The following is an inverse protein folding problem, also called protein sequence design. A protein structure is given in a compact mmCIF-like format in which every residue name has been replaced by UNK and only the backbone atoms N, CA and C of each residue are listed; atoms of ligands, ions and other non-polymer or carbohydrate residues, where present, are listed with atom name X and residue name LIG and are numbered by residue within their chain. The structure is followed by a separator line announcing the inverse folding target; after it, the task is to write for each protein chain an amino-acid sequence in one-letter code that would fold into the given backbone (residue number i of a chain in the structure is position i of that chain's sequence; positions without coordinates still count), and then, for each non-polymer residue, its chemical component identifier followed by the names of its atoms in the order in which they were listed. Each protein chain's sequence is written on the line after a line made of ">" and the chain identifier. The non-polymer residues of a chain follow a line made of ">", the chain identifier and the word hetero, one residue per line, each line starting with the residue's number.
data_IF_289513163759
#
_entry.id   IF_289513163759
#
_cell.length_a   1.000
_cell.length_b   1.000
_cell.length_c   1.000
_cell.angle_alpha   90.00
_cell.angle_beta   90.00
_cell.angle_gamma   90.00
#
_symmetry.space_group_name_H-M   'P 1'
#
loop_
_entity.id
_entity.type
_entity.pdbx_description
1 polymer ?
#
# COMPACT_ATOMS: atom_id res chain seq x y z
N UNK A 1 54.90 -34.39 55.74
CA UNK A 1 54.38 -35.15 54.50
C UNK A 1 53.76 -34.77 53.33
N UNK A 2 54.15 -34.97 51.96
CA UNK A 2 53.47 -34.47 50.42
C UNK A 2 53.48 -36.10 50.37
N UNK A 3 53.23 -36.08 49.02
CA UNK A 3 52.58 -35.57 48.02
C UNK A 3 51.45 -36.31 47.18
N UNK A 4 50.89 -35.08 45.96
CA UNK A 4 50.63 -35.96 44.67
C UNK A 4 49.20 -35.25 44.49
N UNK A 5 48.14 -35.51 43.37
CA UNK A 5 49.08 -34.52 42.15
C UNK A 5 47.59 -34.06 41.29
N UNK A 6 47.71 -33.59 40.18
CA UNK A 6 48.64 -32.90 39.55
C UNK A 6 48.38 -31.02 38.97
N UNK A 7 48.62 -30.68 38.52
CA UNK A 7 48.82 -29.56 37.56
C UNK A 7 48.78 -29.61 36.17
N UNK A 8 48.78 -28.50 34.97
CA UNK A 8 48.13 -26.97 34.80
C UNK A 8 47.82 -27.37 33.12
N UNK A 9 47.09 -25.94 32.97
CA UNK A 9 48.46 -25.27 32.12
C UNK A 9 47.54 -23.56 31.85
N UNK A 10 48.69 -22.43 32.18
CA UNK A 10 48.03 -21.35 31.77
C UNK A 10 48.66 -21.17 30.30
N UNK A 11 48.27 -20.07 29.62
CA UNK A 11 48.49 -18.83 28.96
C UNK A 11 47.98 -17.89 28.39
N UNK A 12 48.17 -16.90 29.06
CA UNK A 12 47.30 -15.34 28.47
C UNK A 12 48.20 -15.13 27.30
N UNK A 13 47.66 -14.48 26.31
CA UNK A 13 48.10 -13.91 25.06
C UNK A 13 47.30 -12.56 24.68
N UNK A 14 48.14 -11.19 25.33
CA UNK A 14 47.33 -9.90 24.69
C UNK A 14 48.28 -10.00 23.13
N UNK A 15 47.44 -9.34 22.61
CA UNK A 15 48.04 -8.86 21.51
C UNK A 15 47.61 -7.38 21.01
N UNK A 16 47.81 -6.62 21.43
CA UNK A 16 47.54 -5.63 20.83
C UNK A 16 48.36 -5.12 19.61
N UNK A 17 47.34 -5.42 18.23
CA UNK A 17 48.15 -4.73 17.02
C UNK A 17 47.83 -4.18 15.99
N UNK A 18 48.44 -2.63 16.42
CA UNK A 18 48.30 -1.39 15.87
C UNK A 18 48.67 -2.03 14.43
N UNK A 19 47.72 -1.49 13.14
CA UNK A 19 47.82 -2.00 11.77
C UNK A 19 47.28 -1.17 10.91
N UNK A 20 48.27 -0.47 10.51
CA UNK A 20 47.78 0.69 9.16
C UNK A 20 47.21 0.76 7.60
N UNK A 21 46.41 0.52 7.32
CA UNK A 21 46.01 0.98 5.84
C UNK A 21 46.17 -0.54 5.18
N UNK A 22 45.13 -1.03 4.55
CA UNK A 22 45.20 -1.36 2.81
C UNK A 22 43.63 -0.85 2.36
N UNK A 23 43.22 -0.06 1.13
CA UNK A 23 42.39 0.20 0.86
C UNK A 23 41.96 -0.39 -0.58
N UNK A 24 40.41 -1.54 0.07
CA UNK A 24 40.22 -2.10 -1.30
C UNK A 24 38.72 -1.75 -1.08
N UNK A 25 37.95 -1.67 -2.04
CA UNK A 25 36.66 -0.80 -2.57
C UNK A 25 35.80 -1.52 -2.20
N UNK A 26 34.45 -1.24 -1.78
CA UNK A 26 33.04 -1.40 -2.28
C UNK A 26 32.22 -2.44 -1.43
N UNK A 27 32.59 -3.03 -0.22
CA UNK A 27 31.39 -3.54 0.37
C UNK A 27 30.86 -2.28 1.29
N UNK A 28 29.52 -1.66 0.78
CA UNK A 28 28.56 -1.02 1.60
C UNK A 28 27.79 -2.25 2.52
N UNK A 29 28.43 -2.49 3.86
CA UNK A 29 27.22 -3.27 4.43
C UNK A 29 26.63 -1.92 4.92
N UNK A 30 25.34 -2.24 3.94
CA UNK A 30 24.32 -0.99 4.43
C UNK A 30 23.90 -1.17 5.74
N UNK A 31 23.92 0.09 6.51
CA UNK A 31 23.44 -0.66 8.08
C UNK A 31 21.44 -0.49 7.50
N UNK A 32 21.09 -1.41 8.05
CA UNK A 32 19.76 -1.72 7.48
C UNK A 32 19.00 -0.03 7.75
N UNK A 33 18.46 0.55 6.60
CA UNK A 33 17.58 1.58 6.39
C UNK A 33 15.97 1.84 7.70
N UNK A 34 16.27 1.71 8.74
CA UNK A 34 15.50 2.13 9.78
C UNK A 34 15.29 3.23 9.83
N UNK A 35 15.33 4.40 9.25
CA UNK A 35 15.01 6.10 8.78
C UNK A 35 14.22 6.14 9.00
N UNK A 36 13.63 6.03 10.48
CA UNK A 36 12.46 6.46 11.04
C UNK A 36 11.01 6.10 11.06
N UNK A 37 10.67 5.29 9.99
CA UNK A 37 9.79 4.24 9.10
C UNK A 37 9.62 3.38 10.90
N UNK A 38 8.43 3.04 11.51
CA UNK A 38 8.41 2.50 12.37
C UNK A 38 8.38 0.55 12.22
N UNK A 39 7.83 0.39 13.16
CA UNK A 39 7.66 -1.28 12.51
C UNK A 39 5.92 -1.36 12.15
N UNK A 40 5.64 -0.30 12.19
CA UNK A 40 4.22 -0.50 11.68
C UNK A 40 4.11 0.33 10.68
N UNK A 41 3.48 -0.50 9.03
CA UNK A 41 3.93 0.72 7.73
C UNK A 41 3.01 1.63 7.60
N UNK A 42 3.19 2.28 6.54
CA UNK A 42 2.30 3.30 5.74
C UNK A 42 1.50 3.01 5.17
N UNK A 43 0.19 2.88 4.88
CA UNK A 43 -0.94 3.25 3.57
C UNK A 43 -1.32 4.36 2.84
N UNK A 44 -0.81 4.91 2.29
CA UNK A 44 -1.34 6.08 0.97
C UNK A 44 -2.31 5.36 -0.17
N UNK A 45 -3.38 6.32 -0.65
CA UNK A 45 -4.18 6.33 -1.75
C UNK A 45 -4.85 7.49 -1.48
N UNK A 46 -5.15 8.15 -2.73
CA UNK A 46 -5.82 9.23 -3.32
C UNK A 46 -7.23 9.21 -2.88
N UNK A 47 -7.74 10.56 -2.56
CA UNK A 47 -9.03 10.54 -3.33
C UNK A 47 -9.73 10.96 -4.58
N UNK A 48 -10.14 10.24 -4.75
CA UNK A 48 -10.95 9.36 -6.62
C UNK A 48 -12.39 9.58 -6.51
N UNK A 49 -12.69 8.50 -6.85
CA UNK A 49 -14.39 8.54 -7.59
C UNK A 49 -15.20 7.18 -7.63
N UNK A 50 -15.88 7.01 -7.24
CA UNK A 50 -16.58 5.98 -7.05
C UNK A 50 -17.31 5.00 -8.66
N UNK A 51 -16.57 3.94 -8.91
CA UNK A 51 -16.31 3.21 -10.00
C UNK A 51 -15.30 3.02 -11.12
N UNK A 52 -14.10 4.47 -10.69
CA UNK A 52 -13.15 4.07 -11.02
C UNK A 52 -12.13 3.77 -10.30
N UNK A 53 -10.95 2.76 -10.86
CA UNK A 53 -9.58 2.18 -10.85
C UNK A 53 -8.89 3.06 -10.18
N UNK A 54 -8.40 3.03 -9.02
CA UNK A 54 -7.51 3.69 -8.17
C UNK A 54 -6.05 2.92 -7.38
N UNK A 55 -5.64 3.36 -7.36
CA UNK A 55 -4.21 2.73 -6.50
C UNK A 55 -4.28 3.06 -5.02
N UNK A 56 -4.16 1.79 -4.41
CA UNK A 56 -3.34 1.87 -2.78
C UNK A 56 -1.82 1.64 -2.69
N UNK A 57 -1.11 2.19 -2.34
CA UNK A 57 0.25 1.94 -1.99
C UNK A 57 0.80 1.87 -0.90
N UNK A 58 1.68 0.66 -0.39
CA UNK A 58 1.67 0.24 1.12
C UNK A 58 3.04 0.21 1.17
N UNK A 59 4.11 0.47 2.48
CA UNK A 59 5.03 1.15 2.58
C UNK A 59 5.12 -0.13 4.24
N UNK A 60 5.44 -1.10 3.94
CA UNK A 60 5.36 -2.05 5.35
C UNK A 60 6.99 -2.71 5.50
N UNK A 61 8.04 -2.05 5.94
CA UNK A 61 9.19 -2.52 5.96
C UNK A 61 9.30 -3.53 7.11
N UNK A 62 8.63 -3.65 8.17
CA UNK A 62 8.38 -4.89 9.14
C UNK A 62 8.02 -6.24 8.17
N UNK A 63 7.09 -6.04 7.19
CA UNK A 63 6.61 -7.12 6.37
C UNK A 63 6.93 -7.17 5.18
N UNK A 64 8.45 -7.03 4.55
CA UNK A 64 9.27 -6.99 3.38
C UNK A 64 9.82 -8.71 3.22
N UNK A 65 9.45 -8.70 1.91
CA UNK A 65 9.13 -9.94 0.84
C UNK A 65 8.03 -10.77 1.10
N UNK A 66 6.83 -10.09 2.00
CA UNK A 66 5.45 -10.78 2.53
C UNK A 66 4.65 -10.65 1.27
N UNK A 67 3.46 -10.92 1.81
CA UNK A 67 2.03 -10.12 1.31
C UNK A 67 1.46 -10.06 2.55
N UNK A 68 0.78 -8.77 2.66
CA UNK A 68 -0.39 -8.09 3.97
C UNK A 68 -1.83 -8.07 2.85
N UNK A 69 -2.65 -7.72 3.57
CA UNK A 69 -4.27 -8.07 3.56
C UNK A 69 -4.99 -6.70 3.70
N UNK A 70 -4.89 -5.96 2.89
CA UNK A 70 -5.91 -4.52 3.24
C UNK A 70 -7.66 -5.15 3.22
N UNK A 71 -7.97 -4.52 4.45
CA UNK A 71 -9.67 -4.11 4.75
C UNK A 71 -10.23 -2.77 3.74
N UNK A 72 -10.70 -2.50 3.48
CA UNK A 72 -10.99 -1.31 2.93
C UNK A 72 -13.09 -1.32 3.40
N UNK A 73 -13.31 -0.20 3.81
CA UNK A 73 -14.25 -0.55 4.68
C UNK A 73 -15.40 1.09 4.32
N UNK A 74 -16.50 1.11 4.04
CA UNK A 74 -17.38 2.22 4.37
C UNK A 74 -18.73 1.80 4.74
N UNK A 75 -18.71 1.90 5.68
CA UNK A 75 -19.82 2.25 6.54
C UNK A 75 -19.71 0.24 7.05
N UNK A 76 -20.96 -0.31 6.31
CA UNK A 76 -21.11 -2.05 6.21
C UNK A 76 -20.67 -2.62 4.89
N UNK A 77 -20.15 -1.25 3.79
CA UNK A 77 -19.62 -2.10 2.61
C UNK A 77 -18.02 -2.62 3.12
N UNK A 78 -17.58 -3.61 2.72
CA UNK A 78 -16.00 -4.05 3.15
C UNK A 78 -15.52 -4.40 1.98
N UNK A 79 -14.69 -4.19 1.21
CA UNK A 79 -13.67 -5.30 0.38
C UNK A 79 -12.40 -5.66 1.20
N UNK A 80 -11.59 -6.70 0.67
CA UNK A 80 -10.10 -6.93 0.75
C UNK A 80 -9.89 -7.12 -0.35
N UNK A 81 -8.09 -6.77 -0.59
CA UNK A 81 -7.46 -6.86 -1.17
C UNK A 81 -5.94 -7.38 -0.40
N UNK A 82 -5.18 -8.45 -1.34
CA UNK A 82 -3.65 -9.00 -0.92
C UNK A 82 -2.46 -7.69 -1.52
N UNK A 83 -1.26 -7.34 -0.86
CA UNK A 83 -0.62 -6.49 -1.29
C UNK A 83 0.51 -7.31 -1.51
N UNK A 84 1.40 -7.58 -2.27
CA UNK A 84 2.77 -8.58 -2.30
C UNK A 84 3.62 -7.44 -2.05
N UNK A 85 4.40 -7.34 -0.85
CA UNK A 85 5.31 -6.67 -0.83
C UNK A 85 6.91 -6.83 -1.34
N UNK A 86 7.55 -6.02 -1.86
CA UNK A 86 9.08 -6.14 -2.23
C UNK A 86 10.20 -6.50 -1.14
N UNK A 87 11.20 -6.58 -1.79
CA UNK A 87 12.51 -6.60 -0.42
C UNK A 87 12.99 -5.60 0.46
N UNK A 88 12.07 -4.59 -0.17
CA UNK A 88 12.13 -3.12 0.76
C UNK A 88 11.14 -2.67 1.29
N UNK A 89 9.91 -3.26 1.46
CA UNK A 89 8.66 -3.51 1.81
C UNK A 89 7.04 -3.01 1.09
N UNK A 90 7.71 -2.25 0.00
CA UNK A 90 6.92 -1.50 -0.76
C UNK A 90 6.17 -2.36 -1.80
N UNK A 91 4.93 -1.94 -1.96
CA UNK A 91 3.97 -2.98 -2.79
C UNK A 91 2.71 -1.98 -3.00
N UNK A 92 2.21 -2.35 -4.40
CA UNK A 92 0.65 -1.18 -4.79
C UNK A 92 -0.38 -2.46 -5.35
N UNK A 93 -1.54 -2.05 -5.08
CA UNK A 93 -2.86 -2.33 -5.47
C UNK A 93 -3.84 -1.76 -6.10
N UNK A 94 -4.60 -1.96 -7.22
CA UNK A 94 -5.54 -1.64 -7.76
C UNK A 94 -6.96 -1.68 -6.91
N UNK A 95 -7.95 -0.72 -6.69
CA UNK A 95 -8.70 -0.79 -6.23
C UNK A 95 -10.07 -0.19 -6.54
N UNK A 96 -11.28 -0.78 -6.52
CA UNK A 96 -12.31 0.57 -7.23
C UNK A 96 -13.34 0.41 -6.06
N UNK A 97 -13.70 2.07 -5.79
CA UNK A 97 -14.43 2.08 -4.74
C UNK A 97 -16.02 1.90 -5.38
N UNK A 98 -16.95 1.28 -4.55
CA UNK A 98 -18.38 0.82 -4.67
C UNK A 98 -19.24 1.65 -4.64
N UNK A 99 -18.99 3.14 -4.11
CA UNK A 99 -20.11 3.97 -3.21
C UNK A 99 -18.86 4.71 -2.99
N UNK A 100 -19.77 6.28 -2.91
CA UNK A 100 -18.80 7.43 -2.96
C UNK A 100 -19.11 7.60 -1.06
N UNK A 101 -18.02 8.35 -0.55
CA UNK A 101 -17.88 8.43 0.69
C UNK A 101 -16.55 8.50 1.57
N UNK A 102 -16.44 8.47 2.59
CA UNK A 102 -15.02 8.55 3.50
C UNK A 102 -15.17 6.84 3.70
N UNK A 103 -14.11 5.91 2.79
CA UNK A 103 -13.59 4.50 2.83
C UNK A 103 -12.40 4.73 3.80
N UNK A 104 -12.23 3.51 5.18
CA UNK A 104 -11.29 3.73 5.71
C UNK A 104 -10.34 2.25 5.45
N UNK A 105 -9.02 2.56 5.35
CA UNK A 105 -8.50 1.79 4.69
C UNK A 105 -7.57 0.99 6.25
N UNK A 106 -7.49 -0.59 6.26
CA UNK A 106 -6.63 -0.92 7.51
C UNK A 106 -5.66 -1.80 7.01
N UNK A 107 -4.63 -2.03 7.74
CA UNK A 107 -3.94 -2.89 7.18
C UNK A 107 -2.85 -4.06 8.22
N UNK A 108 -2.48 -4.96 8.33
CA UNK A 108 -2.03 -5.99 9.69
C UNK A 108 -0.76 -5.43 9.46
N UNK A 109 -0.52 -4.40 10.41
CA UNK A 109 1.11 -3.88 10.50
C UNK A 109 1.23 -2.43 9.97
N UNK A 110 0.04 -2.05 9.47
CA UNK A 110 0.09 -0.11 9.00
C UNK A 110 -0.68 0.02 9.87
N UNK A 111 -0.76 1.63 9.84
CA UNK A 111 -1.45 2.91 10.49
C UNK A 111 -2.51 2.93 9.11
N UNK A 112 -3.56 3.02 9.99
CA UNK A 112 -5.36 2.90 9.00
C UNK A 112 -5.50 4.37 8.43
N UNK A 113 -5.71 4.34 7.38
CA UNK A 113 -5.78 5.41 6.76
C UNK A 113 -7.58 5.85 6.01
N UNK A 114 -7.49 7.07 5.75
CA UNK A 114 -8.61 7.19 4.84
C UNK A 114 -9.01 7.92 4.04
N UNK A 115 -9.67 7.36 2.74
CA UNK A 115 -9.84 8.03 1.38
C UNK A 115 -11.04 8.25 0.71
N UNK A 116 -11.15 9.52 0.53
CA UNK A 116 -12.84 10.19 0.10
C UNK A 116 -13.04 10.16 -1.48
N UNK A 117 -14.33 9.62 -2.00
CA UNK A 117 -14.33 8.92 -3.24
C UNK A 117 -15.77 9.92 -3.47
N UNK A 118 -15.97 10.64 -4.21
CA UNK A 118 -16.93 11.23 -5.19
C UNK A 118 -17.99 10.53 -5.61
N UNK A 119 -18.71 10.75 -6.15
CA UNK A 119 -19.64 10.43 -6.77
C UNK A 119 -19.34 10.34 -8.66
N UNK A 120 -20.07 9.48 -9.45
CA UNK A 120 -18.98 9.71 -11.24
C UNK A 120 -20.44 10.44 -11.59
N UNK A 121 -20.47 11.43 -11.76
CA UNK A 121 -21.22 12.48 -12.56
C UNK A 121 -21.75 11.74 -13.74
N UNK A 122 -22.98 11.56 -14.01
CA UNK A 122 -23.99 10.44 -14.72
C UNK A 122 -24.95 12.13 -15.81
N UNK A 123 -24.68 12.41 -16.71
CA UNK A 123 -24.87 12.96 -18.36
C UNK A 123 -26.12 12.78 -18.35
N UNK A 124 -27.54 12.60 -18.54
CA UNK A 124 -28.94 12.18 -19.19
C UNK A 124 -28.97 12.71 -20.18
N UNK A 125 -28.87 12.27 -21.55
CA UNK A 125 -29.39 12.83 -23.09
C UNK A 125 -31.33 12.67 -23.25
N UNK A 126 -31.78 13.58 -23.30
CA UNK A 126 -33.03 13.46 -23.69
C UNK A 126 -33.35 14.08 -25.38
N UNK A 127 -33.06 12.82 -25.80
CA UNK A 127 -33.73 12.75 -27.42
C UNK A 127 -35.04 13.02 -27.47
N UNK A 128 -35.73 13.79 -28.64
CA UNK A 128 -36.79 14.40 -28.80
C UNK A 128 -37.14 13.99 -30.36
N UNK A 129 -37.59 12.74 -30.85
CA UNK A 129 -37.57 12.66 -32.38
C UNK A 129 -38.01 13.34 -33.44
N UNK A 130 -37.72 14.43 -34.52
CA UNK A 130 -37.75 15.50 -34.79
C UNK A 130 -38.92 14.92 -35.90
N UNK A 131 -40.08 14.34 -35.66
CA UNK A 131 -41.02 14.18 -36.42
C UNK A 131 -42.51 13.91 -35.47
N UNK A 132 -42.87 14.49 -33.96
CA UNK A 132 -43.82 14.16 -33.59
C UNK A 132 -45.29 14.58 -34.33
N UNK A 133 -46.04 13.61 -34.64
CA UNK A 133 -47.01 13.13 -35.19
C UNK A 133 -48.04 13.72 -34.37
N UNK A 134 -48.76 15.47 -34.55
CA UNK A 134 -49.41 15.49 -33.53
C UNK A 134 -50.51 14.66 -32.63
N UNK A 135 -50.59 14.89 -31.03
CA UNK A 135 -51.50 14.21 -30.07
C UNK A 135 -51.15 12.06 -30.54
N UNK A 136 -49.60 11.85 -30.98
CA UNK A 136 -49.19 10.43 -30.35
C UNK A 136 -48.33 10.41 -29.22
N UNK A 137 -48.90 9.38 -28.15
CA UNK A 137 -47.65 9.66 -27.30
C UNK A 137 -46.67 8.65 -27.68
N UNK A 138 -45.28 9.42 -27.99
CA UNK A 138 -44.09 8.84 -27.73
C UNK A 138 -43.87 8.07 -26.74
N UNK A 139 -42.74 7.14 -26.66
CA UNK A 139 -42.34 7.00 -25.52
C UNK A 139 -40.80 7.46 -25.58
N UNK A 140 -40.54 8.13 -24.49
CA UNK A 140 -39.14 8.76 -24.25
C UNK A 140 -38.05 7.53 -23.95
N UNK A 141 -37.09 7.79 -24.58
CA UNK A 141 -36.02 6.96 -24.73
C UNK A 141 -34.97 7.51 -23.75
N UNK A 142 -34.64 7.31 -22.46
CA UNK A 142 -33.96 8.04 -21.79
C UNK A 142 -31.95 7.20 -21.99
N UNK A 143 -31.21 7.33 -22.65
CA UNK A 143 -30.18 6.98 -22.67
C UNK A 143 -28.74 7.59 -21.38
N UNK A 144 -28.38 6.44 -20.55
CA UNK A 144 -27.62 7.31 -19.47
C UNK A 144 -26.04 7.05 -19.61
N UNK A 145 -25.70 8.12 -20.02
CA UNK A 145 -23.67 7.41 -20.52
C UNK A 145 -23.11 8.26 -18.84
N UNK A 146 -21.93 7.44 -18.89
CA UNK A 146 -20.86 7.87 -17.73
C UNK A 146 -20.22 8.61 -18.49
N UNK A 147 -19.98 9.67 -18.64
CA UNK A 147 -19.15 10.59 -19.07
C UNK A 147 -17.79 11.14 -18.29
N UNK A 148 -16.43 11.09 -18.93
CA UNK A 148 -15.68 11.83 -18.39
C UNK A 148 -15.80 13.18 -18.71
N UNK A 149 -15.98 14.27 -18.04
CA UNK A 149 -16.11 15.68 -18.03
C UNK A 149 -15.17 16.30 -19.03
N UNK A 150 -13.99 16.27 -19.64
CA UNK A 150 -12.97 16.58 -20.13
C UNK A 150 -12.81 16.24 -21.24
N UNK A 151 -13.63 17.57 -22.59
CA UNK A 151 -13.74 17.22 -23.76
C UNK A 151 -13.27 18.78 -24.08
#
# INVERSE_FOLDING_TARGET
>A
MNPRLRWPIATAACAVLCGVALIAPGHVVGAPLNDGLTQDGIIATGNGTAGIPQSIDVISPGQAGSSVNLSIALGQATQTQTVSLDRLGFGRVWWTPLASGAWTINSTGSASVSATTAAMPTVTQLAIPTNPTRMTTLPIIATIESGDLLG
#
